data_IF_352547855426
#
_entry.id   IF_352547855426
#
_cell.length_a   1.000
_cell.length_b   1.000
_cell.length_c   1.000
_cell.angle_alpha   90.00
_cell.angle_beta   90.00
_cell.angle_gamma   90.00
#
_symmetry.space_group_name_H-M   'P 1'
#
loop_
_entity.id
_entity.type
_entity.pdbx_description
1 polymer ?
#
# COMPACT_ATOMS: atom_id res chain seq x y z
N UNK A 1 24.89 -9.51 7.01
CA UNK A 1 23.57 -9.76 6.53
C UNK A 1 22.43 -8.60 7.27
N UNK A 2 22.72 -8.63 8.84
CA UNK A 2 21.97 -8.22 9.98
C UNK A 2 22.24 -6.41 10.15
N UNK A 3 23.07 -6.23 9.87
CA UNK A 3 23.65 -4.96 10.27
C UNK A 3 22.54 -3.77 9.03
N UNK A 4 22.75 -4.04 7.43
CA UNK A 4 21.92 -3.91 6.64
C UNK A 4 20.27 -3.46 6.83
N UNK A 5 19.91 -4.81 7.59
CA UNK A 5 18.38 -4.73 7.94
C UNK A 5 17.80 -3.33 9.06
N UNK A 6 18.81 -3.73 10.42
CA UNK A 6 18.56 -2.91 11.43
C UNK A 6 18.37 -1.70 11.05
N UNK A 7 19.82 -1.13 9.74
CA UNK A 7 19.93 0.17 9.44
C UNK A 7 18.15 0.75 8.75
N UNK A 8 18.22 -0.27 7.77
CA UNK A 8 16.67 -0.37 6.90
C UNK A 8 15.13 -0.16 7.65
N UNK A 9 15.13 -0.57 9.02
CA UNK A 9 14.41 -0.73 9.49
C UNK A 9 14.07 0.63 10.82
N UNK A 10 15.72 1.23 11.40
CA UNK A 10 15.75 2.44 11.84
C UNK A 10 15.71 3.58 10.67
N UNK A 11 16.17 3.34 9.69
CA UNK A 11 15.43 4.34 8.68
C UNK A 11 14.24 4.19 8.80
N UNK A 12 13.42 3.28 7.83
CA UNK A 12 12.03 3.04 8.19
C UNK A 12 11.17 3.68 9.43
N UNK A 13 11.28 3.68 10.43
CA UNK A 13 11.31 4.43 11.63
C UNK A 13 11.38 5.69 11.53
N UNK A 14 12.60 6.06 11.93
CA UNK A 14 12.93 7.35 11.22
C UNK A 14 12.46 8.13 10.65
N UNK A 15 12.02 7.73 9.40
CA UNK A 15 11.11 8.55 8.28
C UNK A 15 9.66 8.48 9.08
N UNK A 16 9.48 7.41 9.22
CA UNK A 16 7.59 7.67 10.41
C UNK A 16 7.57 8.12 11.28
N UNK A 17 8.37 8.53 11.76
CA UNK A 17 8.69 9.87 13.66
C UNK A 17 8.26 10.53 12.90
N UNK A 18 9.46 10.77 11.60
CA UNK A 18 9.64 12.44 11.15
C UNK A 18 8.51 12.69 10.70
N UNK A 19 7.97 11.88 9.74
CA UNK A 19 6.56 12.00 8.89
C UNK A 19 5.36 12.08 10.11
N UNK A 20 4.84 11.27 10.79
CA UNK A 20 4.43 11.11 12.00
C UNK A 20 4.23 12.51 12.44
N UNK A 21 5.73 12.92 12.86
CA UNK A 21 5.50 14.45 13.69
C UNK A 21 5.47 15.85 12.97
N UNK A 22 5.94 15.43 11.85
CA UNK A 22 6.22 16.55 10.62
C UNK A 22 4.72 16.48 9.64
N UNK A 23 3.86 16.10 9.31
CA UNK A 23 2.55 15.80 8.99
C UNK A 23 0.94 16.33 10.01
N UNK A 24 1.57 16.62 11.40
CA UNK A 24 0.83 16.84 12.23
C UNK A 24 1.16 18.67 12.72
N UNK A 25 2.10 19.49 12.06
CA UNK A 25 2.67 20.54 11.55
C UNK A 25 2.09 21.19 10.62
N UNK A 26 0.90 21.65 11.27
CA UNK A 26 -0.20 22.08 10.11
C UNK A 26 1.08 23.13 8.65
N UNK A 27 0.82 22.62 7.86
CA UNK A 27 1.25 22.73 6.90
C UNK A 27 -0.28 23.42 6.39
N UNK A 28 -0.53 24.87 5.78
CA UNK A 28 -1.90 25.12 5.31
C UNK A 28 -1.57 25.25 3.55
N UNK A 29 -1.67 23.82 2.92
CA UNK A 29 -1.90 23.94 1.88
C UNK A 29 -3.29 24.03 0.93
N UNK A 30 -3.63 23.63 -0.53
CA UNK A 30 -4.55 24.08 -1.04
C UNK A 30 -5.26 22.74 -0.43
N UNK A 31 -6.82 22.45 -0.45
CA UNK A 31 -7.47 21.94 -0.04
C UNK A 31 -7.49 20.19 -0.82
N UNK A 32 -6.67 20.58 -2.52
CA UNK A 32 -6.68 18.96 -2.95
C UNK A 32 -5.08 18.67 -2.85
N UNK A 33 -4.65 19.00 -2.33
CA UNK A 33 -2.86 19.22 -2.03
C UNK A 33 -2.90 18.19 -0.76
N UNK A 34 -3.53 18.78 0.38
CA UNK A 34 -3.79 18.71 1.34
C UNK A 34 -4.15 16.95 1.79
N UNK A 35 -5.30 16.36 1.24
CA UNK A 35 -5.54 14.94 1.19
C UNK A 35 -4.53 14.26 0.42
N UNK A 36 -3.58 14.78 -0.83
CA UNK A 36 -2.82 13.91 -1.09
C UNK A 36 -1.69 13.79 -0.16
N UNK A 37 -1.00 14.83 0.50
CA UNK A 37 -0.01 14.30 1.45
C UNK A 37 -0.57 14.18 2.74
N UNK A 38 -2.08 14.16 3.28
CA UNK A 38 -2.57 13.49 4.33
C UNK A 38 -2.56 11.93 4.23
N UNK A 39 -2.91 11.54 3.13
CA UNK A 39 -3.01 10.30 2.79
C UNK A 39 -1.91 9.13 2.91
N UNK A 40 -0.57 9.55 3.46
CA UNK A 40 0.40 8.60 3.34
C UNK A 40 1.20 8.71 1.83
N UNK A 41 1.12 9.27 1.41
CA UNK A 41 1.46 9.09 -0.57
C UNK A 41 2.78 9.76 -0.17
N UNK A 42 3.73 10.47 0.69
CA UNK A 42 4.85 10.53 1.20
C UNK A 42 5.40 9.47 1.24
N UNK A 43 4.81 8.67 2.33
CA UNK A 43 5.54 7.20 2.70
C UNK A 43 5.76 6.37 1.47
N UNK A 44 4.92 6.40 0.17
CA UNK A 44 5.56 5.75 -0.73
C UNK A 44 6.57 6.12 -1.63
N UNK A 45 6.12 7.85 -2.15
CA UNK A 45 7.90 8.35 -2.33
C UNK A 45 9.06 8.19 -1.79
N UNK A 46 9.15 8.12 -0.29
CA UNK A 46 10.59 8.05 0.53
C UNK A 46 10.26 6.21 0.66
N UNK A 47 9.74 5.52 0.36
CA UNK A 47 9.88 3.96 -0.10
C UNK A 47 10.26 3.96 -1.06
N UNK A 48 10.43 4.37 -2.40
CA UNK A 48 10.71 4.67 -3.21
C UNK A 48 12.01 5.05 -3.79
N UNK A 49 12.06 6.21 -3.33
CA UNK A 49 13.42 6.55 -3.03
C UNK A 49 14.62 5.42 -1.82
N UNK A 50 14.42 5.06 -0.90
CA UNK A 50 14.81 4.30 -0.72
C UNK A 50 14.84 2.43 -1.09
N UNK A 51 14.39 2.38 -2.34
CA UNK A 51 14.30 1.18 -2.92
C UNK A 51 15.27 1.26 -3.97
N UNK A 52 15.59 0.17 -4.66
CA UNK A 52 16.67 -0.71 -5.60
C UNK A 52 17.07 0.36 -6.28
N UNK A 53 16.06 1.23 -7.27
CA UNK A 53 16.42 2.46 -8.08
C UNK A 53 17.16 3.71 -7.50
N UNK A 54 17.34 3.93 -6.40
CA UNK A 54 18.31 5.26 -5.74
C UNK A 54 18.67 4.61 -4.96
N UNK A 55 18.93 4.47 -3.40
CA UNK A 55 19.44 3.98 -2.56
C UNK A 55 19.62 2.80 -2.97
N UNK A 56 19.67 1.39 -3.25
CA UNK A 56 19.57 0.03 -2.67
C UNK A 56 19.54 -0.20 -1.33
N UNK A 57 19.18 0.22 -0.60
CA UNK A 57 18.84 0.00 1.34
C UNK A 57 18.00 -1.19 1.11
N UNK A 58 16.68 -0.79 0.29
CA UNK A 58 15.49 -2.15 0.23
C UNK A 58 15.68 -2.35 -1.21
N UNK A 59 16.53 -3.40 -1.06
CA UNK A 59 16.34 -4.48 -2.15
C UNK A 59 15.74 -5.94 -1.61
N UNK A 60 15.53 -6.86 -3.03
CA UNK A 60 14.41 -7.84 -2.51
C UNK A 60 14.83 -8.48 -1.69
N UNK A 61 16.27 -8.53 -1.41
CA UNK A 61 16.39 -9.58 -0.41
C UNK A 61 16.22 -9.06 1.58
N UNK A 62 16.30 -7.87 1.54
CA UNK A 62 15.83 -6.85 2.93
C UNK A 62 14.18 -7.01 2.87
N UNK A 63 13.72 -6.81 1.67
CA UNK A 63 12.01 -6.93 1.51
C UNK A 63 11.50 -8.41 2.03
N UNK A 64 12.13 -9.09 1.77
CA UNK A 64 11.80 -10.75 2.07
C UNK A 64 11.91 -11.25 3.44
N UNK A 65 13.02 -10.47 4.28
CA UNK A 65 13.83 -10.38 5.31
C UNK A 65 12.52 -9.94 5.93
N UNK A 66 11.94 -8.76 5.78
CA UNK A 66 10.96 -7.82 6.29
C UNK A 66 9.69 -8.34 6.50
N UNK A 67 9.59 -9.45 5.56
CA UNK A 67 8.23 -9.85 4.91
C UNK A 67 7.42 -10.49 6.28
N UNK A 68 7.94 -11.10 7.54
CA UNK A 68 7.85 -11.65 8.81
C UNK A 68 6.89 -10.53 9.27
N UNK A 69 7.92 -9.87 9.45
CA UNK A 69 7.28 -8.21 10.04
C UNK A 69 6.00 -7.31 9.83
N UNK A 70 6.30 -7.29 8.20
CA UNK A 70 4.97 -6.77 7.56
C UNK A 70 3.65 -7.25 7.81
N UNK A 71 3.45 -8.89 7.39
CA UNK A 71 2.62 -9.70 7.90
C UNK A 71 1.97 -9.82 9.28
N UNK A 72 2.88 -9.28 10.68
CA UNK A 72 3.08 -9.26 11.90
C UNK A 72 1.89 -8.09 11.98
N UNK A 73 2.48 -6.60 11.24
CA UNK A 73 1.88 -5.41 11.22
C UNK A 73 0.83 -5.36 10.49
N UNK A 74 0.64 -6.04 9.78
CA UNK A 74 -0.92 -6.06 9.00
C UNK A 74 -1.41 -6.98 9.77
N UNK A 75 -1.44 -7.97 10.65
CA UNK A 75 -2.22 -8.88 10.73
C UNK A 75 -2.87 -8.14 12.32
N UNK A 76 -1.88 -7.59 13.07
CA UNK A 76 -1.70 -6.66 14.26
C UNK A 76 -3.03 -5.32 13.73
N UNK A 77 -2.87 -4.84 12.86
CA UNK A 77 -3.97 -3.73 12.47
C UNK A 77 -4.97 -4.21 12.42
N UNK A 78 -5.14 -5.02 11.28
CA UNK A 78 -6.56 -6.29 11.10
C UNK A 78 -7.01 -6.69 13.15
N UNK A 79 -6.58 -7.21 13.41
CA UNK A 79 -6.55 -7.25 14.86
C UNK A 79 -7.24 -5.99 15.54
N UNK A 80 -6.83 -4.56 15.50
CA UNK A 80 -7.20 -3.81 16.09
C UNK A 80 -8.25 -3.16 15.97
N UNK A 81 -8.44 -2.99 14.36
CA UNK A 81 -9.83 -2.75 13.60
C UNK A 81 -11.12 -3.87 13.92
N UNK A 82 -10.81 -5.11 13.95
CA UNK A 82 -10.92 -6.39 14.35
C UNK A 82 -11.97 -6.33 15.24
N UNK A 83 -11.31 -5.69 16.96
CA UNK A 83 -11.85 -5.77 18.29
C UNK A 83 -12.40 -4.35 18.14
N UNK A 84 -12.55 -3.37 17.39
CA UNK A 84 -13.16 -1.83 16.95
C UNK A 84 -14.92 -2.47 16.91
N UNK A 85 -14.78 -3.25 15.85
CA UNK A 85 -15.88 -3.88 15.46
C UNK A 85 -16.85 -4.07 16.30
N UNK A 86 -18.37 -3.10 16.50
CA UNK A 86 -18.95 -3.43 17.03
C UNK A 86 -20.34 -4.17 16.46
N UNK A 87 -20.11 -5.40 16.31
CA UNK A 87 -21.33 -5.96 15.92
C UNK A 87 -22.62 -5.65 15.90
N UNK A 88 -22.67 -5.45 17.45
CA UNK A 88 -23.99 -4.49 17.52
C UNK A 88 -24.81 -3.22 16.92
N UNK A 89 -23.69 -2.48 16.87
CA UNK A 89 -23.58 -1.27 16.18
C UNK A 89 -24.18 -2.04 14.59
N UNK A 90 -23.58 -2.87 13.90
CA UNK A 90 -23.96 -2.87 12.35
C UNK A 90 -25.32 -3.83 12.61
N UNK A 91 -25.63 -4.68 13.12
CA UNK A 91 -27.09 -5.32 12.95
C UNK A 91 -28.44 -4.26 13.09
N UNK A 92 -27.95 -2.97 13.54
CA UNK A 92 -28.91 -1.48 13.54
C UNK A 92 -29.17 -1.30 11.90
N UNK A 93 -28.37 -1.80 11.08
CA UNK A 93 -28.76 -1.55 10.00
C UNK A 93 -29.74 -2.64 8.92
N UNK A 94 -30.43 -1.46 8.50
CA UNK A 94 -31.57 -2.52 7.39
C UNK A 94 -30.50 -3.85 6.69
N UNK A 95 -31.11 -4.60 6.16
CA UNK A 95 -30.23 -5.52 5.32
C UNK A 95 -29.74 -5.17 4.06
N UNK A 96 -31.02 -3.71 3.30
CA UNK A 96 -31.02 -2.93 1.90
C UNK A 96 -29.74 -2.55 2.05
N UNK A 97 -29.19 -2.05 2.93
CA UNK A 97 -27.89 -0.86 3.01
C UNK A 97 -26.31 -1.79 3.02
N UNK A 98 -26.79 -3.39 3.67
CA UNK A 98 -25.61 -4.26 3.42
C UNK A 98 -25.08 -4.79 2.19
N UNK A 99 -26.53 -5.27 1.56
CA UNK A 99 -27.07 -5.21 -0.10
C UNK A 99 -26.12 -4.48 -0.67
N UNK A 100 -26.85 -3.24 -0.55
CA UNK A 100 -26.24 -1.84 -1.30
C UNK A 100 -24.56 -1.58 -1.52
N UNK A 101 -24.10 -1.52 -0.29
CA UNK A 101 -22.68 -1.14 -0.12
C UNK A 101 -21.95 -2.56 -0.68
N UNK A 102 -22.59 -3.85 -0.44
CA UNK A 102 -21.62 -4.97 -1.31
C UNK A 102 -22.07 -5.12 -2.85
N UNK A 103 -22.73 -4.81 -3.11
CA UNK A 103 -23.03 -4.66 -4.63
C UNK A 103 -22.11 -3.78 -5.20
N UNK A 104 -22.31 -2.37 -4.88
CA UNK A 104 -21.57 -1.06 -5.07
C UNK A 104 -20.26 -1.74 -5.02
N UNK A 105 -19.74 -2.41 -4.26
CA UNK A 105 -18.50 -2.87 -3.58
C UNK A 105 -17.60 -3.78 -4.82
N UNK A 106 -18.54 -5.10 -4.73
CA UNK A 106 -18.16 -5.83 -6.46
C UNK A 106 -18.28 -4.54 -7.65
N UNK A 107 -19.20 -3.84 -7.77
CA UNK A 107 -19.46 -2.79 -9.25
C UNK A 107 -17.79 -2.26 -9.71
N UNK A 108 -17.98 -1.30 -8.38
CA UNK A 108 -16.81 -0.39 -8.19
C UNK A 108 -15.18 -1.76 -8.64
N UNK A 109 -15.12 -2.93 -8.01
CA UNK A 109 -13.87 -4.00 -8.16
C UNK A 109 -13.98 -4.29 -9.43
N UNK A 110 -15.02 -4.75 -10.22
CA UNK A 110 -15.00 -5.27 -11.45
C UNK A 110 -14.83 -3.87 -12.43
N UNK A 111 -15.13 -2.68 -12.65
CA UNK A 111 -15.53 -1.57 -13.60
C UNK A 111 -13.74 -1.49 -13.39
N UNK A 112 -12.88 -1.27 -11.92
CA UNK A 112 -11.65 -0.85 -11.78
C UNK A 112 -10.70 -1.91 -13.02
N UNK A 113 -11.05 -3.27 -12.36
CA UNK A 113 -10.40 -4.21 -12.77
C UNK A 113 -10.29 -4.13 -14.53
N UNK A 114 -11.57 -4.15 -14.73
CA UNK A 114 -11.49 -3.89 -16.25
C UNK A 114 -11.28 -2.57 -17.44
N UNK A 115 -10.95 -1.67 -16.56
CA UNK A 115 -10.78 -0.48 -16.79
C UNK A 115 -9.26 -0.49 -17.04
N UNK A 116 -8.59 -0.80 -15.79
CA UNK A 116 -7.28 -1.32 -15.70
C UNK A 116 -6.62 -2.00 -16.58
N UNK A 117 -7.28 -2.99 -16.81
CA UNK A 117 -6.81 -4.32 -17.58
C UNK A 117 -6.99 -3.66 -19.15
N UNK A 118 -8.30 -3.08 -19.44
CA UNK A 118 -8.22 -2.53 -21.23
C UNK A 118 -7.49 -1.99 -21.43
N UNK A 119 -6.94 -0.35 -20.92
CA UNK A 119 -6.04 0.41 -20.31
C UNK A 119 -4.80 -0.20 -20.30
N UNK A 120 -4.27 -1.18 -19.62
CA UNK A 120 -2.84 -2.13 -20.31
C UNK A 120 -2.64 -2.62 -21.53
N UNK A 121 -3.76 -3.27 -22.06
CA UNK A 121 -3.53 -4.06 -22.66
C UNK A 121 -3.77 -3.11 -24.22
N UNK A 122 -4.45 -1.65 -24.17
CA UNK A 122 -4.03 -0.76 -25.40
C UNK A 122 -2.67 0.32 -24.73
N UNK A 123 -2.05 0.23 -23.86
CA UNK A 123 -0.20 0.88 -23.65
C UNK A 123 0.52 -0.36 -24.12
N UNK A 124 0.31 -1.35 -23.64
CA UNK A 124 1.25 -2.78 -24.12
C UNK A 124 0.24 -3.79 -25.29
N UNK A 125 0.61 -3.15 -26.69
CA UNK A 125 -0.47 -3.58 -27.34
C UNK A 125 0.26 -4.78 -28.03
N UNK A 126 1.48 -4.89 -27.76
CA UNK A 126 2.52 -6.32 -28.30
C UNK A 126 3.27 -7.30 -27.63
N UNK A 127 2.25 -7.35 -26.50
CA UNK A 127 3.04 -9.17 -25.70
C UNK A 127 2.00 -9.47 -25.43
N UNK A 128 1.29 -10.70 -25.99
CA UNK A 128 0.38 -11.63 -24.95
C UNK A 128 1.12 -12.58 -24.20
N UNK A 129 2.13 -12.83 -23.94
CA UNK A 129 2.89 -13.54 -23.03
C UNK A 129 4.66 -13.62 -23.17
N UNK A 130 4.94 -12.38 -22.60
CA UNK A 130 6.22 -12.55 -21.79
C UNK A 130 5.52 -12.09 -20.22
N UNK A 131 5.71 -13.15 -19.66
CA UNK A 131 5.75 -12.87 -17.85
C UNK A 131 7.01 -11.98 -18.03
N UNK A 132 7.02 -11.05 -17.26
CA UNK A 132 7.90 -10.02 -16.68
C UNK A 132 8.71 -10.43 -15.47
N UNK A 133 8.72 -12.01 -15.41
CA UNK A 133 9.70 -12.95 -14.64
C UNK A 133 10.99 -13.50 -15.84
N UNK A 134 10.42 -13.47 -16.90
CA UNK A 134 11.42 -14.42 -18.18
C UNK A 134 12.72 -13.90 -18.60
N UNK A 135 12.83 -12.23 -18.28
CA UNK A 135 14.46 -11.65 -18.39
C UNK A 135 15.05 -12.12 -17.19
N UNK A 136 15.19 -12.95 -16.14
CA UNK A 136 15.48 -12.92 -14.68
C UNK A 136 15.92 -14.63 -14.96
N UNK A 137 15.56 -15.20 -16.07
CA UNK A 137 15.96 -16.69 -16.18
C UNK A 137 16.84 -17.06 -17.22
N UNK A 138 17.11 -16.07 -18.34
CA UNK A 138 17.98 -16.48 -18.78
C UNK A 138 19.53 -16.18 -19.08
N UNK A 139 20.57 -17.26 -18.66
CA UNK A 139 22.05 -17.07 -18.14
C UNK A 139 23.04 -16.14 -18.89
#
# INVERSE_FOLDING_TARGET
MSMKIIFGVLIILGVSLVGARKSFIRMRFPIVTEYFFLTGTEFILVGLCLGSSFLNILDQSTLSSLAPLISLLLGWIGFLYGMQVEFRKLRMFPRSHWVATVTQSIVTMIFVFFLFHGLFLRLFPGNPAHPWWLPLCLP
#
